data_IF_299065337476
#
_entry.id   IF_299065337476
#
_cell.length_a   1.000
_cell.length_b   1.000
_cell.length_c   1.000
_cell.angle_alpha   90.00
_cell.angle_beta   90.00
_cell.angle_gamma   90.00
#
_symmetry.space_group_name_H-M   'P 1'
#
loop_
_entity.id
_entity.type
_entity.pdbx_description
1 polymer ?
#
# COMPACT_ATOMS: atom_id res chain seq x y z
N UNK A 1 24.35 -8.81 4.75
CA UNK A 1 23.67 -7.96 6.27
C UNK A 1 24.16 -6.55 5.78
N UNK A 2 24.69 -6.31 4.86
CA UNK A 2 25.66 -4.88 4.79
C UNK A 2 24.02 -3.86 3.97
N UNK A 3 22.80 -4.99 3.47
CA UNK A 3 21.99 -3.99 2.67
C UNK A 3 21.00 -3.13 3.62
N UNK A 4 20.33 -4.61 4.56
CA UNK A 4 19.64 -4.34 5.91
C UNK A 4 20.03 -2.96 7.07
N UNK A 5 21.64 -2.95 7.02
CA UNK A 5 22.41 -1.86 7.79
C UNK A 5 21.59 -0.52 7.15
N UNK A 6 21.67 -0.33 5.78
CA UNK A 6 22.05 0.89 5.00
C UNK A 6 20.48 1.34 4.91
N UNK A 7 19.17 0.27 4.79
CA UNK A 7 17.79 0.56 5.08
C UNK A 7 17.37 1.35 6.07
N UNK A 8 18.16 0.59 7.66
CA UNK A 8 18.17 1.25 9.02
C UNK A 8 18.54 2.64 8.99
N UNK A 9 18.98 2.98 8.28
CA UNK A 9 19.90 4.84 8.34
C UNK A 9 19.14 5.38 7.71
N UNK A 10 17.91 4.46 6.45
CA UNK A 10 17.07 5.62 5.85
C UNK A 10 15.68 6.41 6.77
N UNK A 11 15.02 7.58 6.69
CA UNK A 11 13.99 7.73 7.54
C UNK A 11 12.34 6.92 6.58
N UNK A 12 12.76 5.59 7.38
CA UNK A 12 12.03 4.58 7.04
C UNK A 12 11.76 3.76 8.32
N UNK A 13 10.27 3.56 8.72
CA UNK A 13 9.57 3.04 9.81
C UNK A 13 8.99 1.30 9.42
N UNK A 14 9.27 0.72 10.06
CA UNK A 14 8.42 -0.75 9.50
C UNK A 14 7.04 -0.54 10.61
N UNK A 15 6.09 -0.83 8.97
CA UNK A 15 4.41 -1.16 9.96
C UNK A 15 4.34 -2.57 10.57
N UNK A 16 5.00 -2.42 11.87
CA UNK A 16 4.86 -3.91 13.21
C UNK A 16 3.55 -4.14 13.44
N UNK A 17 2.12 -3.47 13.13
CA UNK A 17 0.98 -3.91 12.89
C UNK A 17 0.51 -4.30 11.89
N UNK A 18 1.01 -4.75 10.50
CA UNK A 18 0.78 -5.60 9.40
C UNK A 18 0.25 -6.86 9.64
N UNK A 19 1.10 -7.63 10.82
CA UNK A 19 0.30 -9.27 10.54
C UNK A 19 -0.60 -9.22 11.44
N UNK A 20 -1.27 -8.72 11.97
CA UNK A 20 -2.35 -8.77 13.15
C UNK A 20 -3.46 -8.40 12.70
N UNK A 21 -3.60 -6.60 11.76
CA UNK A 21 -4.70 -5.96 11.29
C UNK A 21 -4.77 -6.49 10.11
N UNK A 22 -3.57 -6.48 9.25
CA UNK A 22 -3.57 -5.95 7.75
C UNK A 22 -4.35 -7.36 7.61
N UNK A 23 -4.21 -8.73 7.72
CA UNK A 23 -4.64 -9.59 6.96
C UNK A 23 -6.65 -9.70 7.34
N UNK A 24 -6.80 -9.58 7.90
CA UNK A 24 -8.62 -9.54 8.21
C UNK A 24 -9.14 -8.75 7.07
N UNK A 25 -8.40 -7.21 6.87
CA UNK A 25 -9.35 -5.88 6.22
C UNK A 25 -8.27 -5.97 4.63
N UNK A 26 -7.65 -6.52 4.55
CA UNK A 26 -6.06 -6.70 3.58
C UNK A 26 -7.13 -7.38 2.85
N UNK A 27 -7.31 -8.93 2.97
CA UNK A 27 -8.37 -9.68 2.22
C UNK A 27 -9.59 -9.48 2.08
N UNK A 28 -10.93 -8.63 2.96
CA UNK A 28 -11.83 -8.30 2.78
C UNK A 28 -11.67 -7.13 1.20
N UNK A 29 -10.54 -6.28 1.29
CA UNK A 29 -10.17 -5.30 -0.14
C UNK A 29 -9.85 -5.97 -1.24
N UNK A 30 -8.71 -7.01 -0.65
CA UNK A 30 -8.29 -8.21 -2.24
C UNK A 30 -9.59 -8.34 -2.60
N UNK A 31 -10.53 -9.03 -2.20
CA UNK A 31 -12.00 -9.89 -2.87
C UNK A 31 -12.70 -9.12 -3.26
N UNK A 32 -12.59 -7.52 -2.88
CA UNK A 32 -13.58 -6.95 -3.12
C UNK A 32 -12.98 -5.92 -4.77
N UNK A 33 -11.54 -5.79 -4.47
CA UNK A 33 -11.08 -4.98 -5.75
C UNK A 33 -10.28 -6.03 -6.98
N UNK A 34 -10.36 -7.39 -6.30
CA UNK A 34 -9.57 -8.34 -7.09
C UNK A 34 -7.93 -8.26 -7.12
N UNK A 35 -7.15 -7.92 -5.84
CA UNK A 35 -5.98 -7.32 -5.58
C UNK A 35 -5.63 -8.77 -5.05
N UNK A 36 -4.34 -8.25 -5.52
CA UNK A 36 -3.29 -9.20 -4.61
C UNK A 36 -3.11 -9.11 -3.01
N UNK A 37 -2.75 -10.27 -2.47
CA UNK A 37 -2.23 -10.05 -1.09
C UNK A 37 -1.63 -8.88 -0.84
N UNK A 38 -0.39 -8.91 -1.58
CA UNK A 38 0.50 -7.16 -1.38
C UNK A 38 -0.19 -5.94 -1.57
N UNK A 39 -0.55 -5.99 -2.99
CA UNK A 39 -1.41 -4.93 -3.52
C UNK A 39 -3.01 -4.24 -2.27
N UNK A 40 -3.26 -5.38 -1.57
CA UNK A 40 -4.65 -4.84 -0.51
C UNK A 40 -3.91 -4.10 0.62
N UNK A 41 -2.35 -4.96 0.83
CA UNK A 41 -2.12 -4.65 2.02
C UNK A 41 -1.02 -3.23 2.31
N UNK A 42 -1.07 -2.71 0.84
CA UNK A 42 -0.75 -1.21 0.61
C UNK A 42 -1.57 -0.11 0.30
N UNK A 43 -2.89 -0.71 0.06
CA UNK A 43 -4.26 0.06 0.00
C UNK A 43 -4.44 0.32 1.51
N UNK A 44 -4.44 -0.59 2.30
CA UNK A 44 -5.09 -0.50 3.84
C UNK A 44 -4.09 0.17 4.66
N UNK A 45 -2.74 -0.07 4.13
CA UNK A 45 -1.87 1.11 4.85
C UNK A 45 -2.00 2.54 4.72
N UNK A 46 -2.48 2.67 3.36
CA UNK A 46 -2.74 4.00 2.98
C UNK A 46 -4.04 4.92 3.67
N UNK A 47 -5.12 4.04 3.73
CA UNK A 47 -6.31 3.79 4.32
C UNK A 47 -6.04 4.18 5.53
N UNK A 48 -5.58 3.44 6.13
CA UNK A 48 -5.26 3.55 7.77
C UNK A 48 -4.47 4.71 8.30
N UNK A 49 -3.76 5.28 7.36
CA UNK A 49 -2.50 6.53 8.09
C UNK A 49 -2.92 7.16 7.29
N UNK A 50 -4.20 7.29 6.50
CA UNK A 50 -4.76 8.39 5.78
C UNK A 50 -3.64 9.34 4.86
N UNK A 51 -3.37 8.46 4.00
CA UNK A 51 -1.41 8.69 3.31
C UNK A 51 -1.81 8.89 1.93
N UNK A 52 -1.30 9.07 0.72
CA UNK A 52 -1.70 9.08 -0.50
C UNK A 52 -0.42 7.75 -1.08
N UNK A 53 -1.25 7.25 -1.64
CA UNK A 53 -0.10 5.83 -2.63
C UNK A 53 0.17 5.76 -3.98
N UNK A 54 1.33 5.75 -3.18
CA UNK A 54 2.43 5.68 -4.63
C UNK A 54 2.53 4.55 -5.17
N UNK A 55 2.05 4.65 -6.67
CA UNK A 55 1.90 3.14 -7.35
C UNK A 55 1.98 3.50 -8.96
N UNK A 56 2.72 2.66 -10.04
CA UNK A 56 2.17 2.84 -11.13
C UNK A 56 1.28 1.83 -11.76
N UNK A 57 0.64 0.96 -10.57
CA UNK A 57 0.09 -0.08 -11.14
C UNK A 57 -1.18 0.23 -11.15
N UNK A 58 -2.06 0.08 -12.27
CA UNK A 58 -3.42 0.44 -12.87
C UNK A 58 -4.68 -0.28 -11.77
N UNK A 59 -4.03 -1.47 -11.70
CA UNK A 59 -5.66 -2.19 -10.51
C UNK A 59 -5.40 -1.10 -9.20
N UNK A 60 -4.23 -1.09 -9.13
CA UNK A 60 -3.91 -0.85 -7.45
C UNK A 60 -4.56 0.91 -7.97
N UNK A 61 -3.69 1.65 -8.37
CA UNK A 61 -4.61 3.13 -8.63
C UNK A 61 -6.18 3.15 -8.66
N UNK A 62 -6.88 1.45 -9.33
CA UNK A 62 -8.23 1.91 -9.43
C UNK A 62 -8.73 1.42 -8.07
N UNK A 63 -8.20 0.68 -7.66
CA UNK A 63 -8.45 0.37 -6.22
C UNK A 63 -8.86 1.92 -5.21
N UNK A 64 -7.60 2.36 -5.33
CA UNK A 64 -7.05 3.27 -4.29
C UNK A 64 -8.57 4.45 -4.71
N UNK A 65 -8.07 4.91 -5.99
CA UNK A 65 -9.87 6.13 -6.08
C UNK A 65 -11.04 5.57 -5.98
N UNK A 66 -11.19 4.15 -5.74
CA UNK A 66 -12.65 3.72 -5.44
C UNK A 66 -13.14 3.66 -3.66
N UNK A 67 -11.44 3.94 -3.07
CA UNK A 67 -11.93 3.68 -1.69
C UNK A 67 -11.57 5.45 -1.44
N UNK A 68 -11.70 6.51 -2.33
CA UNK A 68 -10.85 7.88 -1.74
C UNK A 68 -9.29 7.97 -1.49
N UNK A 69 -8.82 6.99 -1.11
CA UNK A 69 -7.29 7.17 -1.41
C UNK A 69 -6.69 8.15 -2.78
N UNK A 70 -6.03 9.48 -2.29
CA UNK A 70 -5.15 10.12 -3.50
C UNK A 70 -3.89 9.05 -4.14
N UNK A 71 -3.11 8.94 -5.17
CA UNK A 71 -2.23 8.20 -5.93
C UNK A 71 -1.43 8.70 -6.64
N UNK A 72 -0.08 8.58 -6.16
CA UNK A 72 0.99 9.59 -7.17
C UNK A 72 1.91 8.20 -7.90
N UNK A 73 2.61 8.61 -8.48
CA UNK A 73 2.14 10.17 -9.50
C UNK A 73 0.64 10.43 -9.72
N UNK A 74 0.19 11.50 -10.13
CA UNK A 74 -1.03 12.02 -10.25
C UNK A 74 -1.53 11.97 -12.39
N UNK A 75 0.01 11.31 -12.99
CA UNK A 75 -0.13 11.08 -14.02
C UNK A 75 0.98 10.21 -14.22
N UNK A 76 0.39 9.00 -14.86
CA UNK A 76 1.65 7.88 -15.34
C UNK A 76 2.34 8.59 -16.55
N UNK A 77 4.07 8.50 -16.51
CA UNK A 77 4.59 9.20 -17.57
C UNK A 77 4.82 8.02 -18.62
N UNK A 78 4.59 8.46 -19.61
CA UNK A 78 4.25 8.19 -20.56
C UNK A 78 5.88 6.88 -21.34
#
# INVERSE_FOLDING_TARGET
MLFLNLLSKLAIESDVHSEQQATTTTLAFGRRHELSSYDAAYLELAMRLGLPLATLDKHLRKAAHAEGIAVLPVKIPR
#
